data_IF_048979566963
#
_entry.id   IF_048979566963
#
_cell.length_a   1.000
_cell.length_b   1.000
_cell.length_c   1.000
_cell.angle_alpha   90.00
_cell.angle_beta   90.00
_cell.angle_gamma   90.00
#
_symmetry.space_group_name_H-M   'P 1'
#
loop_
_entity.id
_entity.type
_entity.pdbx_description
1 polymer ?
#
# COMPACT_ATOMS: atom_id res chain seq x y z
N UNK A 1 -4.28 -9.39 8.90
CA UNK A 1 -4.36 -9.25 7.21
C UNK A 1 -4.58 -7.31 7.35
N UNK A 2 -3.70 -6.63 6.56
CA UNK A 2 -3.79 -5.23 6.35
C UNK A 2 -5.18 -5.01 5.32
N UNK A 3 -5.98 -3.86 5.53
CA UNK A 3 -7.33 -3.39 4.91
C UNK A 3 -6.84 -2.18 4.57
N UNK A 4 -6.59 -1.84 3.12
CA UNK A 4 -6.16 -0.95 2.81
C UNK A 4 -7.40 0.31 2.82
N UNK A 5 -8.70 0.18 2.88
CA UNK A 5 -9.32 1.12 3.02
C UNK A 5 -9.86 1.21 4.26
N UNK A 6 -9.54 0.60 4.99
CA UNK A 6 -10.10 0.86 6.65
C UNK A 6 -8.52 2.15 7.15
N UNK A 7 -7.34 1.36 6.53
CA UNK A 7 -6.35 2.53 7.15
C UNK A 7 -5.86 3.58 6.28
N UNK A 8 -6.68 3.74 5.12
CA UNK A 8 -6.62 5.19 4.52
C UNK A 8 -7.67 5.69 5.28
N UNK A 9 -8.89 5.31 5.70
CA UNK A 9 -9.93 6.04 6.21
C UNK A 9 -9.36 6.52 7.76
N UNK A 10 -8.65 5.71 8.08
CA UNK A 10 -7.89 5.62 9.76
C UNK A 10 -7.01 7.06 9.90
N UNK A 11 -6.20 6.77 8.72
CA UNK A 11 -4.80 6.90 9.14
C UNK A 11 -4.49 8.87 7.94
N UNK A 12 -5.33 8.74 7.23
CA UNK A 12 -5.18 9.20 6.02
C UNK A 12 -6.00 10.20 5.59
N UNK A 13 -7.65 10.03 5.67
CA UNK A 13 -8.41 11.18 4.99
C UNK A 13 -8.78 11.55 6.32
N UNK A 14 -9.17 12.70 6.22
CA UNK A 14 -9.37 14.27 7.21
C UNK A 14 -10.73 13.53 7.68
N UNK A 15 -11.03 13.83 9.08
CA UNK A 15 -12.57 13.49 9.66
C UNK A 15 -13.58 14.20 9.07
N UNK A 16 -13.20 15.67 8.54
CA UNK A 16 -14.36 16.80 7.69
C UNK A 16 -14.97 16.23 6.32
N UNK A 17 -14.04 14.90 5.96
CA UNK A 17 -13.92 14.51 4.38
C UNK A 17 -13.10 15.66 3.57
N UNK A 18 -13.55 15.41 2.59
CA UNK A 18 -12.51 16.17 1.19
C UNK A 18 -13.79 17.53 0.65
N UNK A 19 -13.22 18.26 0.11
CA UNK A 19 -13.87 19.52 -0.05
C UNK A 19 -14.69 18.92 -1.73
N UNK A 20 -13.98 18.32 -2.46
CA UNK A 20 -14.43 18.20 -3.71
C UNK A 20 -13.89 16.78 -3.93
N UNK A 21 -13.96 16.78 -5.40
CA UNK A 21 -13.00 14.78 -5.77
C UNK A 21 -11.42 15.22 -6.03
N UNK A 22 -11.15 16.78 -6.79
CA UNK A 22 -9.67 17.16 -6.70
C UNK A 22 -8.92 17.05 -6.15
N UNK A 23 -9.40 17.87 -4.59
CA UNK A 23 -8.83 17.62 -3.31
C UNK A 23 -8.58 15.95 -3.29
N UNK A 24 -9.36 15.33 -3.06
CA UNK A 24 -9.63 13.73 -2.36
C UNK A 24 -8.32 13.36 -3.73
N UNK A 25 -8.65 13.12 -5.28
CA UNK A 25 -7.47 13.04 -6.28
C UNK A 25 -5.94 13.10 -5.78
N UNK A 26 -5.77 14.24 -5.26
CA UNK A 26 -5.17 14.89 -4.71
C UNK A 26 -3.53 14.28 -3.69
N UNK A 27 -4.51 14.23 -2.57
CA UNK A 27 -4.39 13.70 -0.93
C UNK A 27 -4.27 11.80 -1.07
N UNK A 28 -5.07 11.18 -1.75
CA UNK A 28 -5.35 10.07 -1.87
C UNK A 28 -3.96 9.18 -3.16
N UNK A 29 -3.76 10.15 -4.11
CA UNK A 29 -2.72 9.52 -4.90
C UNK A 29 -1.25 9.05 -4.42
N UNK A 30 -0.98 10.19 -3.80
CA UNK A 30 0.77 9.78 -3.49
C UNK A 30 0.45 8.90 -1.63
N UNK A 31 -0.95 8.79 -0.81
CA UNK A 31 -1.19 8.12 -0.51
C UNK A 31 -0.79 6.52 -0.61
N UNK A 32 -1.43 5.79 -1.79
CA UNK A 32 -1.54 4.93 -2.55
C UNK A 32 0.07 4.51 -3.30
N UNK A 33 0.40 5.39 -4.00
CA UNK A 33 1.33 5.43 -4.92
C UNK A 33 2.61 5.80 -4.41
N UNK A 34 2.74 6.44 -3.38
CA UNK A 34 4.16 6.53 -2.21
C UNK A 34 3.75 5.51 -1.05
N UNK A 35 2.99 6.14 -0.21
CA UNK A 35 3.39 5.76 1.45
C UNK A 35 3.21 4.36 1.63
N UNK A 36 1.90 3.33 0.85
CA UNK A 36 1.13 2.33 1.20
C UNK A 36 1.89 1.26 0.38
N UNK A 37 1.95 1.88 -0.94
CA UNK A 37 2.57 0.93 -1.62
C UNK A 37 4.41 0.39 -1.26
N UNK A 38 4.64 1.36 -0.75
CA UNK A 38 6.74 1.76 -1.12
C UNK A 38 7.06 1.76 0.52
N UNK A 39 6.17 2.24 1.63
CA UNK A 39 6.77 2.63 3.13
C UNK A 39 6.05 1.73 4.10
N UNK A 40 4.83 1.96 4.04
CA UNK A 40 3.75 0.82 4.93
C UNK A 40 4.18 -0.68 5.35
N UNK A 41 4.49 -0.85 6.48
CA UNK A 41 4.66 -2.59 6.54
C UNK A 41 3.55 -3.24 6.90
N UNK A 42 3.25 -3.58 6.24
CA UNK A 42 2.29 -5.24 6.43
C UNK A 42 2.60 -5.97 7.50
N UNK A 43 1.84 -6.55 8.59
CA UNK A 43 2.00 -7.50 9.51
C UNK A 43 1.80 -9.17 8.67
N UNK A 44 1.23 -8.97 7.76
CA UNK A 44 0.76 -10.21 6.42
C UNK A 44 1.98 -10.74 5.68
N UNK A 45 3.22 -9.38 5.37
CA UNK A 45 3.98 -9.43 3.93
C UNK A 45 5.22 -9.53 5.28
N UNK A 46 5.09 -10.08 6.60
CA UNK A 46 6.61 -10.26 7.49
C UNK A 46 6.97 -8.66 7.90
N UNK A 47 6.35 -7.58 7.47
CA UNK A 47 6.51 -6.20 7.75
C UNK A 47 6.65 -5.56 6.78
N UNK A 48 7.48 -6.48 5.92
CA UNK A 48 7.14 -5.66 4.35
C UNK A 48 6.20 -4.57 3.78
N UNK A 49 6.86 -3.80 2.88
CA UNK A 49 5.98 -2.78 2.02
C UNK A 49 4.93 -3.94 1.02
N UNK A 50 3.84 -3.62 0.24
CA UNK A 50 3.55 -4.29 -0.64
C UNK A 50 4.61 -4.66 -1.79
N UNK A 51 5.22 -3.55 -2.17
CA UNK A 51 5.98 -3.36 -3.28
C UNK A 51 7.37 -4.44 -3.34
N UNK A 52 7.82 -4.53 -1.67
CA UNK A 52 9.12 -5.43 -1.21
C UNK A 52 8.42 -6.66 -1.43
N UNK A 53 7.44 -7.00 -0.86
CA UNK A 53 6.36 -8.45 -0.61
C UNK A 53 6.94 -8.89 -2.36
N UNK A 54 6.04 -8.41 -2.88
CA UNK A 54 5.92 -8.60 -4.45
C UNK A 54 7.20 -9.11 -5.57
N UNK A 55 8.16 -8.01 -4.97
CA UNK A 55 9.58 -8.29 -5.34
C UNK A 55 10.11 -9.45 -5.09
N UNK A 56 9.97 -9.82 -3.90
CA UNK A 56 10.78 -11.26 -3.16
C UNK A 56 10.24 -12.28 -3.29
N UNK A 57 8.35 -12.19 -3.46
CA UNK A 57 8.17 -13.18 -4.35
C UNK A 57 8.48 -13.60 -6.10
N UNK A 58 8.28 -12.67 -6.81
CA UNK A 58 8.96 -13.00 -8.03
C UNK A 58 10.02 -13.38 -8.09
N UNK A 59 11.54 -12.87 -7.05
CA UNK A 59 12.33 -13.48 -7.29
C UNK A 59 12.22 -15.39 -7.15
N UNK A 60 11.54 -15.60 -5.86
CA UNK A 60 11.07 -16.56 -5.43
C UNK A 60 10.57 -17.78 -6.44
N UNK A 61 9.72 -17.05 -7.54
CA UNK A 61 9.20 -17.67 -8.29
C UNK A 61 9.90 -18.32 -9.57
N UNK A 62 10.86 -17.49 -9.68
CA UNK A 62 12.19 -17.37 -11.07
C UNK A 62 13.29 -18.90 -10.83
N UNK A 63 13.51 -18.84 -9.14
CA UNK A 63 14.32 -19.70 -8.53
C UNK A 63 13.83 -21.20 -8.54
N UNK A 64 12.09 -21.15 -8.60
CA UNK A 64 11.55 -22.37 -8.73
C UNK A 64 11.25 -23.03 -9.80
N UNK A 65 11.13 -21.62 -10.99
CA UNK A 65 11.36 -22.25 -12.19
C UNK A 65 12.54 -22.93 -13.02
N UNK A 66 13.31 -22.62 -12.41
CA UNK A 66 14.91 -23.17 -12.96
C UNK A 66 15.35 -24.33 -12.39
N UNK A 67 14.39 -24.77 -11.35
CA UNK A 67 15.01 -26.31 -10.59
C UNK A 67 13.82 -27.28 -11.31
#
# INVERSE_FOLDING_TARGET
>A
MERVFRSLKSEWVPPEGYLDIHDAIRDITPYLGGYYNHDRPHSFNGGLSPVEYEKQWEEAKNVSSIS
#
